data_IF_898455557862
#
_entry.id   IF_898455557862
#
_cell.length_a   1.000
_cell.length_b   1.000
_cell.length_c   1.000
_cell.angle_alpha   90.00
_cell.angle_beta   90.00
_cell.angle_gamma   90.00
#
_symmetry.space_group_name_H-M   'P 1'
#
loop_
_entity.id
_entity.type
_entity.pdbx_description
1 polymer ?
#
# COMPACT_ATOMS: atom_id res chain seq x y z
N UNK A 1 -3.47 8.58 -12.25
CA UNK A 1 -2.48 7.43 -11.69
C UNK A 1 -1.08 7.46 -12.43
N UNK A 2 -1.61 6.85 -13.46
CA UNK A 2 0.01 7.07 -14.83
C UNK A 2 1.16 8.05 -14.53
N UNK A 3 0.82 9.13 -14.42
CA UNK A 3 1.11 10.48 -14.46
C UNK A 3 2.09 10.40 -13.15
N UNK A 4 1.49 9.76 -11.62
CA UNK A 4 2.06 9.91 -10.34
C UNK A 4 3.04 8.93 -10.63
N UNK A 5 2.61 7.79 -10.83
CA UNK A 5 3.85 6.61 -10.89
C UNK A 5 5.11 7.14 -12.00
N UNK A 6 4.93 7.39 -13.26
CA UNK A 6 5.86 7.92 -13.68
C UNK A 6 7.11 9.11 -13.17
N UNK A 7 6.28 9.78 -12.29
CA UNK A 7 6.93 10.66 -11.06
C UNK A 7 8.13 9.86 -10.31
N UNK A 8 7.33 8.54 -9.64
CA UNK A 8 7.61 8.22 -8.31
C UNK A 8 9.02 7.16 -9.26
N UNK A 9 9.18 6.39 -10.38
CA UNK A 9 9.92 6.14 -11.55
C UNK A 9 10.79 6.58 -11.63
N UNK A 10 10.98 8.23 -12.01
CA UNK A 10 12.07 9.41 -12.25
C UNK A 10 12.49 9.50 -11.10
N UNK A 11 12.13 9.45 -9.84
CA UNK A 11 12.68 9.48 -8.47
C UNK A 11 13.69 8.24 -8.16
N UNK A 12 13.69 7.23 -8.96
CA UNK A 12 14.71 5.76 -9.29
C UNK A 12 13.41 4.43 -8.68
N UNK A 13 12.27 4.53 -8.31
CA UNK A 13 11.47 3.97 -7.86
C UNK A 13 10.98 3.00 -8.47
N UNK A 14 11.30 2.56 -9.59
CA UNK A 14 11.18 1.73 -10.83
C UNK A 14 10.06 0.18 -10.66
N UNK A 15 10.18 -0.34 -9.04
CA UNK A 15 9.74 -1.43 -8.41
C UNK A 15 8.29 -1.24 -8.67
N UNK A 16 7.56 0.15 -8.01
CA UNK A 16 6.60 0.34 -7.80
C UNK A 16 5.43 0.34 -9.21
N UNK A 17 4.60 -0.37 -8.54
CA UNK A 17 3.35 -0.61 -9.76
C UNK A 17 2.29 -0.06 -9.46
N UNK A 18 1.27 0.18 -10.68
CA UNK A 18 0.18 0.90 -10.69
C UNK A 18 -0.58 0.31 -9.92
N UNK A 19 -0.93 -1.49 -9.63
CA UNK A 19 -1.48 -1.99 -8.54
C UNK A 19 -1.48 -1.85 -7.25
N UNK A 20 0.30 -1.50 -6.68
CA UNK A 20 0.54 -1.34 -5.63
C UNK A 20 0.27 0.40 -4.87
N UNK A 21 -0.28 1.04 -5.71
CA UNK A 21 -0.60 2.26 -5.85
C UNK A 21 -1.74 2.39 -5.44
N UNK A 22 -2.53 1.83 -6.14
CA UNK A 22 -4.08 1.89 -5.91
C UNK A 22 -4.74 0.75 -5.18
N UNK A 23 -3.90 -0.60 -4.44
CA UNK A 23 -4.10 -0.78 -3.34
C UNK A 23 -3.83 0.13 -2.40
N UNK A 24 -2.63 0.72 -2.09
CA UNK A 24 -2.73 1.70 -1.02
C UNK A 24 -3.76 2.73 -1.09
N UNK A 25 -4.35 3.61 -2.08
CA UNK A 25 -5.45 4.03 -2.09
C UNK A 25 -6.70 3.25 -1.50
N UNK A 26 -6.51 2.67 -1.77
CA UNK A 26 -8.06 1.41 -1.22
C UNK A 26 -7.85 1.27 0.09
N UNK A 27 -6.84 0.59 1.00
CA UNK A 27 -6.59 -0.05 1.60
C UNK A 27 -6.04 0.71 3.32
N UNK A 28 -5.52 1.89 2.41
CA UNK A 28 -5.01 2.96 3.06
C UNK A 28 -5.64 4.78 3.38
N UNK A 29 -5.00 5.19 1.90
CA UNK A 29 -6.03 6.42 2.13
C UNK A 29 -7.49 6.41 2.49
N UNK A 30 -8.32 5.56 1.34
CA UNK A 30 -9.85 5.59 1.60
C UNK A 30 -10.39 4.47 2.69
N UNK A 31 -9.32 4.00 3.29
CA UNK A 31 -9.92 2.66 4.01
C UNK A 31 -11.23 3.34 4.94
N UNK A 32 -10.93 4.75 5.52
CA UNK A 32 -11.99 5.00 6.11
C UNK A 32 -12.68 6.24 5.67
N UNK A 33 -12.45 7.41 4.58
CA UNK A 33 -13.01 8.47 4.04
C UNK A 33 -12.55 8.18 2.67
N UNK A 34 -13.95 7.18 1.96
CA UNK A 34 -13.70 7.17 0.66
C UNK A 34 -14.06 8.19 0.18
N UNK A 35 -13.94 9.09 -1.18
CA UNK A 35 -14.29 10.07 -1.65
C UNK A 35 -15.46 10.13 -2.53
N UNK A 36 -16.83 10.50 -2.54
CA UNK A 36 -18.07 10.53 -3.40
C UNK A 36 -17.49 10.53 -5.14
N UNK A 37 -16.68 12.11 -4.89
CA UNK A 37 -16.57 12.35 -6.14
C UNK A 37 -15.26 12.49 -6.93
N UNK A 38 -15.23 11.92 -8.69
CA UNK A 38 -14.31 11.85 -9.24
C UNK A 38 -12.76 12.44 -8.89
N UNK A 39 -13.24 13.63 -8.89
CA UNK A 39 -12.16 14.88 -8.79
C UNK A 39 -11.50 14.78 -7.41
N UNK A 40 -12.05 14.22 -6.52
CA UNK A 40 -11.71 14.29 -5.28
C UNK A 40 -10.62 13.06 -4.91
N UNK A 41 -11.26 11.83 -5.86
CA UNK A 41 -9.95 11.07 -5.79
C UNK A 41 -8.69 11.50 -6.56
N UNK A 42 -8.93 11.71 -7.62
CA UNK A 42 -7.99 12.81 -8.48
C UNK A 42 -6.87 13.43 -7.78
N UNK A 43 -7.41 14.69 -6.63
CA UNK A 43 -6.75 15.62 -6.01
C UNK A 43 -6.32 14.58 -4.98
N UNK A 44 -6.58 13.57 -4.50
CA UNK A 44 -6.28 12.71 -3.25
C UNK A 44 -4.65 11.76 -3.85
N UNK A 45 -4.93 10.71 -4.82
CA UNK A 45 -3.93 10.07 -5.94
C UNK A 45 -2.78 11.28 -6.04
N UNK A 46 -2.65 12.67 -6.61
CA UNK A 46 -1.91 13.43 -6.55
C UNK A 46 -1.19 14.22 -5.29
N UNK A 47 -2.08 14.44 -4.20
CA UNK A 47 -1.51 14.33 -3.12
C UNK A 47 -0.23 13.34 -2.70
N UNK A 48 -0.68 12.12 -2.88
CA UNK A 48 0.65 11.18 -2.39
C UNK A 48 1.57 11.32 -2.27
N UNK A 49 2.24 11.20 -1.55
CA UNK A 49 4.25 11.18 -1.03
C UNK A 49 4.46 10.22 -0.94
N UNK A 50 5.63 9.74 -1.07
CA UNK A 50 6.27 8.50 -1.48
C UNK A 50 6.60 7.84 -0.20
N UNK A 51 6.85 8.59 0.99
CA UNK A 51 6.57 8.57 2.22
C UNK A 51 5.59 8.13 2.69
N UNK A 52 4.31 8.21 2.55
CA UNK A 52 3.22 7.70 2.81
C UNK A 52 2.75 6.34 2.23
N UNK A 53 3.15 6.48 1.01
CA UNK A 53 3.44 4.95 0.24
C UNK A 53 4.23 3.84 1.06
N UNK A 54 5.50 4.72 1.26
CA UNK A 54 6.46 3.50 2.08
C UNK A 54 6.23 3.12 3.21
N UNK A 55 5.46 3.93 4.31
CA UNK A 55 5.02 3.72 5.59
C UNK A 55 3.48 2.66 5.19
N UNK A 56 2.88 3.01 4.00
CA UNK A 56 2.21 1.85 4.01
C UNK A 56 2.39 0.60 3.65
N UNK A 57 3.41 0.59 2.73
CA UNK A 57 4.18 -0.37 1.99
C UNK A 57 5.26 -1.14 3.68
N UNK A 58 5.83 -0.61 4.34
CA UNK A 58 6.43 -1.06 5.51
C UNK A 58 5.57 -2.21 6.26
N UNK A 59 4.08 -1.30 6.77
CA UNK A 59 3.19 -1.53 7.33
C UNK A 59 2.83 -3.29 6.91
N UNK A 60 1.91 -2.85 5.90
CA UNK A 60 1.47 -3.82 5.16
C UNK A 60 2.65 -5.58 5.29
N UNK A 61 4.08 -5.28 4.67
CA UNK A 61 5.27 -5.98 4.63
C UNK A 61 5.11 -6.40 6.35
N UNK A 62 5.00 -5.84 7.27
CA UNK A 62 5.35 -6.25 8.77
C UNK A 62 3.49 -7.41 9.06
N UNK A 63 2.61 -6.68 9.05
CA UNK A 63 1.71 -7.37 9.15
C UNK A 63 1.38 -8.55 8.12
N UNK A 64 1.80 -8.64 6.48
CA UNK A 64 2.13 -9.99 5.84
C UNK A 64 3.27 -11.20 6.75
N UNK A 65 4.14 -10.56 7.09
CA UNK A 65 5.20 -11.44 8.05
C UNK A 65 4.38 -11.29 9.05
N UNK A 66 3.88 -11.42 9.50
CA UNK A 66 2.73 -11.90 10.92
C UNK A 66 1.77 -12.62 11.15
N UNK A 67 1.41 -13.05 9.30
CA UNK A 67 0.31 -13.91 9.09
C UNK A 67 1.00 -15.35 9.02
N UNK A 68 2.76 -15.04 8.99
CA UNK A 68 2.92 -16.48 9.04
C UNK A 68 2.92 -17.25 10.20
N UNK A 69 2.57 -16.63 11.43
CA UNK A 69 2.50 -17.52 12.88
C UNK A 69 0.73 -18.49 12.71
N UNK A 70 0.20 -17.99 11.93
CA UNK A 70 -0.96 -19.22 11.84
C UNK A 70 -0.28 -20.12 11.46
N UNK A 71 0.44 -20.35 10.36
CA UNK A 71 0.73 -21.81 10.02
C UNK A 71 2.41 -22.25 10.84
N UNK A 72 2.65 -21.73 11.62
CA UNK A 72 2.90 -22.51 13.12
C UNK A 72 2.29 -23.45 13.90
N UNK A 73 2.00 -24.67 12.84
CA UNK A 73 1.67 -25.96 13.49
C UNK A 73 1.85 -26.18 15.15
N UNK A 74 0.78 -25.72 15.84
CA UNK A 74 0.66 -25.67 17.40
C UNK A 74 0.98 -27.67 17.64
N UNK A 75 0.91 -28.57 16.75
CA UNK A 75 1.59 -30.01 16.72
C UNK A 75 2.87 -30.36 17.07
N UNK A 76 3.64 -29.07 17.06
CA UNK A 76 5.48 -29.28 16.97
C UNK A 76 5.51 -29.10 18.75
N UNK A 77 4.56 -28.07 19.10
CA UNK A 77 4.41 -27.69 20.52
C UNK A 77 4.71 -29.07 21.32
N UNK A 78 4.27 -30.03 21.20
CA UNK A 78 3.56 -31.48 22.36
C UNK A 78 4.27 -31.98 21.91
N UNK A 79 5.49 -32.19 21.60
CA UNK A 79 6.71 -33.57 21.93
C UNK A 79 7.15 -33.23 22.62
#
# INVERSE_FOLDING_TARGET
MNHKLAEFRHQGYSEITIEDLWDYCVNFLWKHNEPIRYYQKVNDISSISLNDYFNYASLKAQVYNVSSLDEMELDDLLK
#
